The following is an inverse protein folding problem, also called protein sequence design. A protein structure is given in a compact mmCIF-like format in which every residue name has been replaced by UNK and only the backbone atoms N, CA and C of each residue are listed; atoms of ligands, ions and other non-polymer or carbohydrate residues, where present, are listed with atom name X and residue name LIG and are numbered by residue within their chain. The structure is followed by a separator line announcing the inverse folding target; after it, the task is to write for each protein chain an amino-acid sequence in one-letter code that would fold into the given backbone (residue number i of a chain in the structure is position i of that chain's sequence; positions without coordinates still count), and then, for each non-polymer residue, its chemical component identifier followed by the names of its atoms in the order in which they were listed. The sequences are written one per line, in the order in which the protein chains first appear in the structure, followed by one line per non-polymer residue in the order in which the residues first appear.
data_IF_261013053238
#
_entry.id   IF_261013053238
#
_cell.length_a   1.000
_cell.length_b   1.000
_cell.length_c   1.000
_cell.angle_alpha   90.00
_cell.angle_beta   90.00
_cell.angle_gamma   90.00
#
_symmetry.space_group_name_H-M   'P 1'
#
loop_
_entity.id
_entity.type
_entity.pdbx_description
1 polymer ?
#
# COMPACT_ATOMS: atom_id res chain seq x y z
N UNK A 1 -18.90 20.33 -0.57
CA UNK A 1 -18.13 18.80 -0.30
C UNK A 1 -18.32 18.06 -1.25
N UNK A 2 -17.41 17.91 -2.05
CA UNK A 2 -15.96 17.06 -1.18
C UNK A 2 -14.74 17.40 -2.13
N UNK A 3 -14.07 17.36 -1.34
CA UNK A 3 -12.40 16.58 -2.22
C UNK A 3 -11.88 17.12 -3.42
N UNK A 4 -11.07 18.27 -2.37
CA UNK A 4 -10.08 19.35 -3.24
C UNK A 4 -9.00 17.97 -3.54
N UNK A 5 -8.60 18.26 -4.67
CA UNK A 5 -7.19 17.02 -5.60
C UNK A 5 -6.18 17.18 -4.81
N UNK A 6 -5.58 16.70 -4.20
CA UNK A 6 -4.31 16.93 -3.77
C UNK A 6 -3.05 16.24 -4.50
N UNK A 7 -3.13 16.60 -5.51
CA UNK A 7 -2.06 16.15 -6.56
C UNK A 7 -1.09 17.32 -6.57
N UNK A 8 -0.52 18.27 -5.51
CA UNK A 8 0.15 19.29 -5.05
C UNK A 8 0.92 19.03 -3.97
N UNK A 9 2.22 17.47 -3.75
CA UNK A 9 3.24 17.53 -3.21
C UNK A 9 4.11 16.58 -3.60
N UNK A 10 5.05 17.54 -3.75
CA UNK A 10 6.95 17.29 -4.48
C UNK A 10 7.31 15.47 -4.66
N UNK A 11 7.52 15.23 -5.22
CA UNK A 11 8.38 14.20 -5.84
C UNK A 11 9.66 14.14 -5.35
N UNK A 12 10.21 13.30 -4.33
CA UNK A 12 11.48 13.25 -3.85
C UNK A 12 12.39 12.38 -4.45
N UNK A 13 13.79 12.84 -5.49
CA UNK A 13 14.20 12.38 -6.44
C UNK A 13 15.30 11.43 -5.94
N UNK A 14 14.96 10.53 -4.47
CA UNK A 14 16.44 9.69 -4.35
C UNK A 14 15.81 8.13 -4.51
N UNK A 15 15.46 8.01 -5.62
CA UNK A 15 15.54 6.06 -5.77
C UNK A 15 16.12 6.04 -7.71
N UNK A 16 17.02 6.19 -7.70
CA UNK A 16 17.31 5.69 -9.72
C UNK A 16 17.19 4.46 -9.71
N UNK A 17 16.45 4.29 -10.60
CA UNK A 17 16.35 2.68 -11.20
C UNK A 17 16.24 3.07 -12.99
N UNK A 18 17.33 1.87 -13.36
CA UNK A 18 17.93 2.00 -14.43
C UNK A 18 17.21 2.19 -15.96
N UNK A 19 17.47 3.45 -16.57
CA UNK A 19 16.16 3.43 -17.92
C UNK A 19 17.28 2.89 -18.66
N UNK A 20 16.28 1.49 -19.23
CA UNK A 20 16.58 1.28 -20.60
C UNK A 20 15.97 1.98 -21.83
N UNK A 21 17.07 1.75 -22.45
CA UNK A 21 17.80 2.78 -24.27
C UNK A 21 16.04 2.81 -24.55
N UNK A 22 15.76 4.20 -24.83
CA UNK A 22 14.96 5.13 -25.52
C UNK A 22 15.34 4.93 -27.40
N UNK A 23 14.59 4.72 -28.45
CA UNK A 23 14.36 4.50 -29.78
C UNK A 23 13.68 5.78 -30.14
N UNK A 24 13.61 6.77 -31.00
CA UNK A 24 12.68 7.46 -31.27
C UNK A 24 11.92 7.58 -32.49
N UNK A 25 10.32 7.68 -32.38
CA UNK A 25 9.50 8.12 -33.52
C UNK A 25 9.11 7.37 -34.94
N UNK A 26 8.10 7.14 -35.51
CA UNK A 26 6.84 8.29 -35.83
C UNK A 26 5.74 7.65 -35.69
N UNK A 27 3.84 8.44 -35.99
CA UNK A 27 3.79 9.78 -36.66
C UNK A 27 2.97 10.16 -35.09
N UNK A 28 2.43 11.50 -35.26
CA UNK A 28 1.37 12.31 -34.74
C UNK A 28 0.19 11.33 -35.12
N UNK A 29 -0.29 10.07 -34.26
CA UNK A 29 -1.25 9.93 -34.97
C UNK A 29 -2.61 10.17 -33.49
N UNK A 30 -3.29 10.80 -33.72
CA UNK A 30 -4.27 11.38 -32.94
C UNK A 30 -4.65 10.01 -32.38
N UNK A 31 -4.35 9.85 -31.25
CA UNK A 31 -4.95 8.53 -30.36
C UNK A 31 -6.34 8.70 -30.68
N UNK A 32 -6.45 7.64 -30.86
CA UNK A 32 -8.45 7.76 -30.77
C UNK A 32 -8.93 7.57 -29.73
N UNK A 33 -9.79 8.15 -29.02
CA UNK A 33 -10.66 7.91 -27.89
C UNK A 33 -10.36 6.26 -27.43
N UNK A 34 -10.80 5.40 -28.38
CA UNK A 34 -10.81 4.23 -27.90
C UNK A 34 -9.39 3.33 -27.47
N UNK A 35 -7.71 3.72 -28.21
CA UNK A 35 -6.55 3.64 -27.92
C UNK A 35 -6.34 4.10 -26.44
N UNK A 36 -6.60 5.19 -26.26
CA UNK A 36 -7.02 6.07 -24.85
C UNK A 36 -7.39 4.88 -23.71
N UNK A 37 -8.65 4.89 -24.09
CA UNK A 37 -9.95 4.25 -23.25
C UNK A 37 -9.06 2.73 -23.07
N UNK A 38 -8.61 2.19 -24.26
CA UNK A 38 -8.02 0.52 -23.56
C UNK A 38 -6.49 0.89 -22.73
N UNK A 39 -5.58 1.71 -22.95
CA UNK A 39 -4.53 2.04 -22.07
C UNK A 39 -4.99 2.12 -20.71
N UNK A 40 -6.08 3.40 -20.83
CA UNK A 40 -6.54 3.45 -19.13
C UNK A 40 -6.83 2.31 -18.15
N UNK A 41 -7.74 1.35 -19.28
CA UNK A 41 -8.51 0.18 -18.69
C UNK A 41 -7.25 -0.83 -18.27
N UNK A 42 -6.18 -1.17 -18.79
CA UNK A 42 -5.07 -1.61 -18.17
C UNK A 42 -4.67 -1.43 -16.87
N UNK A 43 -4.33 0.27 -16.73
CA UNK A 43 -3.32 0.39 -16.32
C UNK A 43 -4.36 0.61 -14.99
N UNK A 44 -5.98 0.43 -15.31
CA UNK A 44 -6.72 0.08 -14.02
C UNK A 44 -6.73 -1.24 -13.70
N UNK A 45 -6.84 -1.67 -14.12
CA UNK A 45 -6.18 -3.24 -13.81
C UNK A 45 -5.31 -3.95 -13.03
N UNK A 46 -4.34 -3.41 -14.10
CA UNK A 46 -3.13 -3.66 -13.12
C UNK A 46 -3.16 -2.54 -11.92
N UNK A 47 -3.56 -1.68 -11.45
CA UNK A 47 -3.36 -0.96 -9.92
C UNK A 47 -4.65 -1.93 -9.21
N UNK A 48 -5.71 -2.11 -9.84
CA UNK A 48 -6.33 -3.55 -9.10
C UNK A 48 -5.56 -4.58 -8.51
N UNK A 49 -4.82 -5.09 -9.59
CA UNK A 49 -4.19 -6.24 -8.85
C UNK A 49 -3.02 -5.75 -8.01
N UNK A 50 -2.36 -5.09 -7.95
CA UNK A 50 -1.36 -4.25 -6.53
C UNK A 50 -2.35 -4.04 -5.58
N UNK A 51 -3.29 -3.40 -5.84
CA UNK A 51 -4.22 -3.24 -4.77
C UNK A 51 -4.46 -4.37 -3.59
N UNK A 52 -5.86 -5.72 -4.94
CA UNK A 52 -5.92 -6.81 -3.93
C UNK A 52 -4.61 -7.60 -3.33
N UNK A 53 -2.90 -7.62 -3.38
CA UNK A 53 -1.86 -8.06 -3.19
C UNK A 53 -1.65 -7.26 -2.07
N UNK A 54 -1.99 -5.54 -1.62
CA UNK A 54 -1.87 -5.12 -0.59
C UNK A 54 -3.23 -5.80 0.46
N UNK A 55 -4.00 -5.78 -0.16
CA UNK A 55 -5.30 -6.26 1.08
C UNK A 55 -4.66 -7.82 1.48
N UNK A 56 -4.65 -8.28 0.69
CA UNK A 56 -4.24 -9.89 0.93
C UNK A 56 -3.17 -9.64 2.30
N UNK A 57 -2.12 -8.80 2.11
CA UNK A 57 -1.14 -8.61 3.17
C UNK A 57 -1.51 -7.94 4.53
N UNK A 58 -2.74 -7.05 3.99
CA UNK A 58 -3.33 -6.35 5.55
C UNK A 58 -4.14 -7.52 6.01
N UNK A 59 -5.03 -8.65 5.30
CA UNK A 59 -5.70 -9.91 6.26
C UNK A 59 -5.07 -10.60 6.68
N UNK A 60 -3.53 -11.22 6.17
CA UNK A 60 -2.65 -11.99 7.11
C UNK A 60 -2.44 -11.58 8.12
N UNK A 61 -2.21 -10.04 8.54
CA UNK A 61 -1.99 -9.16 9.30
C UNK A 61 -3.11 -9.22 10.40
N UNK A 62 -4.72 -9.03 10.09
CA UNK A 62 -5.32 -9.38 10.85
C UNK A 62 -5.76 -10.73 11.61
N UNK A 63 -5.20 -11.65 10.91
CA UNK A 63 -4.98 -12.93 11.48
C UNK A 63 -4.18 -13.08 12.91
N UNK A 64 -2.93 -12.60 12.89
CA UNK A 64 -1.86 -12.75 14.04
C UNK A 64 -2.38 -11.23 14.94
N UNK A 65 -3.45 -10.36 14.80
CA UNK A 65 -3.77 -9.15 15.35
C UNK A 65 -4.44 -9.43 16.55
N UNK A 66 -4.40 -9.49 17.97
CA UNK A 66 -5.56 -9.60 18.86
C UNK A 66 -6.72 -8.81 18.48
N UNK A 67 -7.81 -9.39 18.65
CA UNK A 67 -8.72 -8.76 17.81
C UNK A 67 -10.13 -9.04 19.33
N UNK A 68 -10.99 -7.97 19.53
CA UNK A 68 -11.95 -8.26 20.87
C UNK A 68 -13.33 -8.70 19.98
N UNK A 69 -13.42 -8.50 18.54
CA UNK A 69 -14.34 -9.10 18.44
C UNK A 69 -13.59 -10.20 16.98
N UNK A 70 -13.82 -11.30 16.92
CA UNK A 70 -13.61 -12.14 16.03
C UNK A 70 -14.61 -11.96 14.87
N UNK A 71 -16.07 -11.71 14.92
CA UNK A 71 -16.57 -11.70 13.89
C UNK A 71 -16.41 -10.66 12.62
N UNK A 72 -15.52 -9.25 13.69
CA UNK A 72 -15.77 -8.27 12.54
C UNK A 72 -13.97 -8.05 12.40
N UNK A 73 -13.89 -7.56 11.02
CA UNK A 73 -12.88 -7.11 10.32
C UNK A 73 -12.57 -5.73 10.84
N UNK A 74 -11.57 -5.39 11.47
CA UNK A 74 -10.95 -4.06 12.06
C UNK A 74 -10.62 -3.44 10.78
N UNK A 75 -10.74 -1.91 10.72
CA UNK A 75 -10.59 -1.30 9.68
C UNK A 75 -9.02 -1.30 9.17
N UNK A 76 -8.26 -0.74 8.18
CA UNK A 76 -6.79 -0.52 8.01
C UNK A 76 -6.18 -0.20 9.02
N UNK A 77 -6.63 1.28 9.42
CA UNK A 77 -6.38 2.17 10.56
C UNK A 77 -5.85 1.27 12.15
N UNK A 78 -7.21 0.89 12.39
CA UNK A 78 -7.21 0.30 13.86
C UNK A 78 -6.25 -1.53 13.47
N UNK A 79 -6.23 -1.96 12.89
CA UNK A 79 -5.36 -2.66 12.29
C UNK A 79 -3.89 -2.53 12.36
N UNK A 80 -3.22 -1.58 11.55
CA UNK A 80 -2.13 -0.63 12.42
C UNK A 80 -1.70 -0.64 13.84
N UNK A 81 -2.75 -0.20 14.20
CA UNK A 81 -2.62 0.84 15.35
C UNK A 81 -2.40 -0.66 16.25
N UNK A 82 -3.17 -1.52 16.10
CA UNK A 82 -3.52 -2.58 17.15
C UNK A 82 -2.22 -3.84 16.68
N UNK A 83 -1.78 -3.85 15.69
CA UNK A 83 -0.38 -4.03 15.25
C UNK A 83 1.16 -3.74 16.28
N UNK A 84 0.84 -2.23 16.06
CA UNK A 84 2.03 -1.74 16.40
C UNK A 84 1.76 -1.38 18.02
N UNK A 85 0.98 -1.58 19.26
CA UNK A 85 0.37 -1.86 20.14
C UNK A 85 0.82 -3.41 20.48
N UNK A 86 0.58 -4.11 19.92
CA UNK A 86 0.77 -5.74 20.10
C UNK A 86 2.50 -6.13 20.17
N UNK A 87 3.42 -5.21 18.80
CA UNK A 87 4.92 -5.82 18.85
C UNK A 87 5.04 -5.21 20.64
N UNK A 88 5.13 -4.00 20.63
CA UNK A 88 5.37 -3.32 21.72
C UNK A 88 5.30 -4.40 23.41
N UNK A 89 3.80 -4.42 23.19
CA UNK A 89 3.49 -5.46 24.81
C UNK A 89 4.17 -6.75 24.62
N UNK A 90 4.73 -7.62 23.43
CA UNK A 90 5.48 -8.80 23.28
C UNK A 90 6.74 -8.37 23.86
N UNK A 91 7.15 -7.08 23.28
CA UNK A 91 8.52 -6.53 23.72
C UNK A 91 8.80 -6.33 25.25
N UNK A 92 7.81 -6.19 25.75
CA UNK A 92 7.55 -5.78 27.30
C UNK A 92 7.80 -7.08 27.97
N UNK A 93 6.73 -8.20 27.66
CA UNK A 93 6.53 -9.28 27.98
C UNK A 93 8.20 -9.75 27.67
N UNK A 94 8.95 -9.83 27.13
CA UNK A 94 9.96 -10.40 26.71
C UNK A 94 10.98 -10.04 27.98
N UNK A 95 11.07 -8.78 27.69
CA UNK A 95 12.35 -7.95 28.80
C UNK A 95 11.65 -8.46 30.39
N UNK A 96 10.57 -8.22 30.81
CA UNK A 96 10.08 -9.24 31.61
C UNK A 96 10.57 -9.98 32.09
N UNK A 97 10.31 -11.70 31.64
CA UNK A 97 10.54 -12.64 31.23
C UNK A 97 12.66 -12.73 31.39
N UNK A 98 13.34 -12.17 30.69
CA UNK A 98 14.73 -12.16 30.78
C UNK A 98 14.99 -11.59 31.91
N UNK A 99 15.08 -11.50 32.81
CA UNK A 99 15.29 -11.32 34.45
C UNK A 99 15.95 -9.72 34.25
N UNK A 100 16.30 -9.32 33.13
CA UNK A 100 16.67 -7.97 33.17
C UNK A 100 15.93 -6.97 33.47
N UNK A 101 15.66 -6.94 34.91
CA UNK A 101 15.36 -5.68 35.60
C UNK A 101 16.40 -4.64 35.14
N UNK A 102 15.81 -3.21 35.30
CA UNK A 102 17.20 -2.47 35.53
C UNK A 102 17.86 -2.29 36.83
#
# INVERSE_FOLDING_TARGET
MEGECWCQFQANPQFSIMSTKKKRGPPKQTTTKEVVKKRRLAANARERKRMTSLNVAFDKLREVVPSISSERKLSKYETLQMAQSYIAALEKLLQNADGSSP
#
